data_IF_801050699902
#
_entry.id   IF_801050699902
#
_cell.length_a   1.000
_cell.length_b   1.000
_cell.length_c   1.000
_cell.angle_alpha   90.00
_cell.angle_beta   90.00
_cell.angle_gamma   90.00
#
_symmetry.space_group_name_H-M   'P 1'
#
loop_
_entity.id
_entity.type
_entity.pdbx_description
1 polymer ?
#
# COMPACT_ATOMS: atom_id res chain seq x y z
N UNK A 1 15.59 1.47 30.98
CA UNK A 1 13.92 1.60 30.44
C UNK A 1 12.85 1.03 31.45
N UNK A 2 12.16 1.69 31.94
CA UNK A 2 11.72 1.56 33.22
C UNK A 2 9.71 0.19 32.80
N UNK A 3 10.05 -0.12 31.83
CA UNK A 3 8.85 -0.89 31.10
C UNK A 3 8.42 -2.17 32.09
N UNK A 4 7.14 -2.47 32.88
CA UNK A 4 6.83 -3.27 32.83
C UNK A 4 5.96 -4.63 32.61
N UNK A 5 6.52 -5.60 31.73
CA UNK A 5 5.52 -6.80 30.79
C UNK A 5 5.13 -7.77 31.81
N UNK A 6 3.55 -7.77 31.23
CA UNK A 6 2.45 -8.19 31.28
C UNK A 6 2.25 -9.43 30.37
N UNK A 7 2.09 -10.35 30.48
CA UNK A 7 1.61 -11.67 29.69
C UNK A 7 0.10 -12.00 29.66
N UNK A 8 -0.81 -12.26 28.34
CA UNK A 8 -1.69 -12.91 28.32
C UNK A 8 -1.37 -14.16 29.28
N UNK A 9 -2.70 -14.54 29.58
CA UNK A 9 -3.11 -16.23 29.90
C UNK A 9 -3.10 -17.19 29.21
N UNK A 10 -2.74 -18.09 29.06
CA UNK A 10 -2.18 -18.94 28.23
C UNK A 10 -4.13 -19.61 27.79
N UNK A 11 -3.96 -19.61 26.33
CA UNK A 11 -5.11 -19.81 25.49
C UNK A 11 -6.42 -18.55 25.76
N UNK A 12 -6.05 -17.63 26.28
CA UNK A 12 -7.22 -16.57 26.60
C UNK A 12 -6.96 -15.60 25.16
N UNK A 13 -7.23 -16.24 24.15
CA UNK A 13 -6.87 -15.53 23.22
C UNK A 13 -7.92 -13.86 22.88
N UNK A 14 -8.79 -14.01 23.57
CA UNK A 14 -9.46 -12.33 23.69
C UNK A 14 -8.73 -11.40 24.47
N UNK A 15 -8.11 -11.68 25.62
CA UNK A 15 -7.22 -10.64 25.64
C UNK A 15 -6.27 -9.62 24.89
N UNK A 16 -5.99 -10.48 23.84
CA UNK A 16 -5.45 -9.79 22.54
C UNK A 16 -6.20 -9.58 21.43
N UNK A 17 -7.67 -9.35 21.46
CA UNK A 17 -8.78 -9.54 20.62
C UNK A 17 -8.90 -8.20 19.68
N UNK A 18 -7.77 -7.01 20.79
CA UNK A 18 -7.98 -5.60 19.67
C UNK A 18 -6.77 -5.78 18.87
N UNK A 19 -5.73 -6.12 19.16
CA UNK A 19 -4.64 -6.48 18.47
C UNK A 19 -4.50 -7.43 17.52
N UNK A 20 -5.63 -8.57 17.39
CA UNK A 20 -5.68 -9.52 16.15
C UNK A 20 -6.67 -8.82 15.12
N UNK A 21 -7.25 -8.26 15.43
CA UNK A 21 -7.97 -7.39 14.63
C UNK A 21 -8.05 -6.54 13.83
N UNK A 22 -7.09 -5.73 14.61
CA UNK A 22 -6.14 -4.23 13.84
C UNK A 22 -5.33 -4.80 13.00
N UNK A 23 -4.17 -6.51 12.98
CA UNK A 23 -3.51 -7.26 12.75
C UNK A 23 -3.71 -7.44 11.25
N UNK A 24 -5.61 -8.82 11.33
CA UNK A 24 -6.62 -9.29 10.34
C UNK A 24 -6.65 -7.79 9.40
N UNK A 25 -7.12 -6.67 9.97
CA UNK A 25 -7.37 -5.56 8.88
C UNK A 25 -6.48 -4.90 7.82
N UNK A 26 -4.80 -4.91 9.12
CA UNK A 26 -3.83 -4.84 7.73
C UNK A 26 -3.14 -5.88 7.18
N UNK A 27 -3.44 -6.69 7.43
CA UNK A 27 -3.07 -7.94 6.56
C UNK A 27 -3.89 -8.10 5.37
N UNK A 28 -5.36 -8.01 5.44
CA UNK A 28 -6.51 -7.62 4.52
C UNK A 28 -5.98 -6.53 3.78
N UNK A 29 -6.03 -5.74 3.85
CA UNK A 29 -5.11 -4.25 3.75
C UNK A 29 -4.26 -4.38 2.09
N UNK A 30 -3.15 -5.02 2.96
CA UNK A 30 -1.60 -5.80 2.04
C UNK A 30 -2.03 -6.49 1.31
N UNK A 31 -2.96 -7.64 1.26
CA UNK A 31 -2.98 -8.40 0.20
C UNK A 31 -4.05 -7.61 -0.57
N UNK A 32 -4.86 -7.10 -0.18
CA UNK A 32 -5.43 -6.05 -1.35
C UNK A 32 -4.81 -5.04 -2.27
N UNK A 33 -3.79 -4.19 -1.69
CA UNK A 33 -2.82 -3.32 -2.37
C UNK A 33 -1.97 -4.43 -3.20
N UNK A 34 -1.20 -5.72 -2.63
CA UNK A 34 -0.34 -6.51 -3.45
C UNK A 34 -1.27 -7.01 -4.65
N UNK A 35 -2.55 -7.60 -4.42
CA UNK A 35 -2.88 -8.25 -5.93
C UNK A 35 -3.54 -6.89 -6.67
N UNK A 36 -3.98 -5.72 -6.07
CA UNK A 36 -4.21 -4.62 -7.01
C UNK A 36 -3.15 -4.55 -7.94
N UNK A 37 -1.70 -3.96 -7.57
CA UNK A 37 -0.78 -3.50 -7.72
C UNK A 37 -0.03 -4.65 -9.13
N UNK A 38 -0.61 -5.89 -8.92
CA UNK A 38 -0.49 -7.06 -9.70
C UNK A 38 1.19 -7.22 -9.07
N UNK A 39 2.04 -6.84 -7.69
CA UNK A 39 3.43 -6.85 -7.25
C UNK A 39 3.57 -7.91 -6.93
N UNK A 40 4.80 -8.35 -6.64
CA UNK A 40 5.57 -9.73 -6.63
C UNK A 40 5.60 -10.12 -5.10
N UNK A 41 5.27 -11.10 -4.19
CA UNK A 41 5.10 -11.75 -3.18
C UNK A 41 7.08 -11.11 -2.08
N UNK A 42 7.59 -10.57 -3.27
CA UNK A 42 9.25 -10.39 -1.98
C UNK A 42 9.32 -9.25 -1.95
N UNK A 43 7.87 -7.91 -2.49
CA UNK A 43 7.53 -6.78 -1.52
C UNK A 43 6.64 -6.80 -0.60
N UNK A 44 6.50 -8.20 -0.24
CA UNK A 44 5.29 -7.79 0.93
C UNK A 44 5.48 -7.11 2.33
N UNK A 45 7.05 -6.65 2.56
CA UNK A 45 7.31 -5.86 3.81
C UNK A 45 6.88 -4.66 3.61
N UNK A 46 7.17 -4.19 2.29
CA UNK A 46 7.22 -2.95 2.12
C UNK A 46 5.57 -2.49 1.70
N UNK A 47 4.37 -3.85 1.14
CA UNK A 47 3.39 -3.26 1.25
C UNK A 47 2.67 -3.30 2.39
N UNK A 48 3.21 -4.14 3.09
CA UNK A 48 2.62 -4.32 4.81
C UNK A 48 2.60 -2.46 5.09
N UNK A 49 4.26 -2.49 5.16
CA UNK A 49 4.89 -1.05 5.52
C UNK A 49 3.78 0.23 4.91
N UNK A 50 3.55 0.02 3.56
CA UNK A 50 2.70 0.78 2.82
C UNK A 50 1.43 1.11 3.16
N UNK A 51 0.33 -0.03 3.74
CA UNK A 51 -0.80 -0.38 4.67
C UNK A 51 -1.48 -0.16 5.90
N UNK A 52 -0.08 0.04 6.49
CA UNK A 52 0.25 0.87 7.94
C UNK A 52 0.21 2.03 7.64
N UNK A 53 1.32 2.37 6.65
CA UNK A 53 1.40 3.99 6.61
C UNK A 53 0.00 4.89 6.29
N UNK A 54 -0.33 4.15 5.02
CA UNK A 54 -1.88 5.02 5.10
C UNK A 54 -2.83 4.75 5.51
N UNK A 55 -3.34 3.76 6.61
CA UNK A 55 -4.36 3.40 7.26
C UNK A 55 -4.05 4.49 8.36
N UNK A 56 -2.89 4.58 8.91
CA UNK A 56 -2.60 5.19 10.06
C UNK A 56 -2.53 6.74 10.12
N UNK A 57 -2.95 7.54 8.76
CA UNK A 57 -3.00 8.71 8.36
C UNK A 57 -4.39 8.88 7.51
N UNK A 58 -5.15 7.96 7.17
CA UNK A 58 -6.31 8.01 6.48
C UNK A 58 -7.89 7.74 7.19
N UNK A 59 -7.46 6.55 8.10
CA UNK A 59 -8.22 6.21 8.92
C UNK A 59 -8.93 6.49 10.07
N UNK A 60 -9.98 7.66 9.93
CA UNK A 60 -10.75 8.35 11.11
C UNK A 60 -11.07 7.60 12.53
N UNK A 61 -10.66 7.44 13.50
CA UNK A 61 -11.29 6.98 14.54
C UNK A 61 -12.77 7.44 15.31
N UNK A 62 -13.80 6.77 14.58
CA UNK A 62 -15.11 7.17 14.90
C UNK A 62 -15.39 8.39 16.38
N UNK A 63 -14.65 7.49 17.36
CA UNK A 63 -14.98 8.26 19.21
C UNK A 63 -13.83 9.18 19.03
N UNK A 64 -13.41 9.61 17.87
CA UNK A 64 -12.27 10.76 18.46
C UNK A 64 -12.53 11.56 17.08
N UNK A 65 -13.32 11.46 16.19
CA UNK A 65 -12.61 11.81 15.08
C UNK A 65 -11.81 12.73 14.71
N UNK A 66 -10.80 11.63 14.96
CA UNK A 66 -9.18 12.06 14.86
C UNK A 66 -8.81 10.66 14.08
N UNK A 67 -7.62 10.89 13.37
CA UNK A 67 -7.05 9.96 12.43
C UNK A 67 -5.61 9.26 13.59
N UNK A 68 -5.26 8.02 13.53
CA UNK A 68 -4.09 7.84 14.67
C UNK A 68 -2.57 9.00 14.67
N UNK A 69 -2.53 9.13 13.39
CA UNK A 69 -1.31 10.15 13.13
C UNK A 69 -1.87 11.41 14.47
N UNK A 70 -2.72 11.53 13.88
CA UNK A 70 -3.19 13.16 14.68
C UNK A 70 -3.34 13.16 16.28
N UNK A 71 -3.99 11.67 17.04
CA UNK A 71 -4.04 11.02 18.17
C UNK A 71 -2.35 11.43 18.68
N UNK A 72 -1.49 10.95 18.04
CA UNK A 72 -0.14 10.12 18.62
C UNK A 72 1.22 11.53 17.85
N UNK A 73 0.63 12.60 17.28
CA UNK A 73 1.35 13.68 16.89
C UNK A 73 0.94 15.04 17.37
N UNK A 74 -0.12 15.12 17.82
CA UNK A 74 -1.37 16.52 17.85
C UNK A 74 -1.13 16.87 16.43
N UNK A 75 -1.22 16.50 15.01
CA UNK A 75 -0.68 17.31 14.16
C UNK A 75 -1.19 16.39 12.92
N UNK A 76 -1.76 17.32 12.14
CA UNK A 76 -2.43 17.05 10.92
C UNK A 76 -1.82 16.02 9.96
N UNK A 77 -2.49 15.12 9.51
CA UNK A 77 -1.49 14.19 8.28
C UNK A 77 -1.58 15.15 7.36
N UNK A 78 -0.38 15.16 6.48
CA UNK A 78 -0.03 15.52 4.98
C UNK A 78 -0.74 14.34 4.51
N UNK A 79 -1.70 14.84 3.48
CA UNK A 79 -2.28 13.78 2.43
C UNK A 79 -1.84 13.73 1.31
N UNK A 80 -1.42 14.88 0.95
CA UNK A 80 -0.36 14.96 0.03
C UNK A 80 0.45 14.01 -0.83
N UNK A 81 1.23 13.67 -0.07
CA UNK A 81 2.16 13.00 0.28
C UNK A 81 1.92 11.33 -0.37
N UNK A 82 0.35 10.93 -0.25
CA UNK A 82 -0.13 9.77 0.01
C UNK A 82 -0.11 9.34 -1.52
N UNK A 83 0.58 8.53 -2.40
CA UNK A 83 0.29 7.79 -3.92
C UNK A 83 0.02 5.96 -3.57
N UNK A 84 -0.89 5.85 -4.60
CA UNK A 84 -1.31 4.40 -4.90
C UNK A 84 0.07 3.89 -4.71
N UNK A 85 -0.14 2.57 -4.00
CA UNK A 85 0.98 1.62 -4.50
C UNK A 85 0.85 0.55 -5.63
N UNK A 86 2.26 0.91 -6.53
CA UNK A 86 2.54 0.11 -7.55
C UNK A 86 2.41 1.18 -8.93
N UNK A 87 1.97 2.10 -8.48
CA UNK A 87 1.97 3.13 -9.47
C UNK A 87 3.16 3.58 -9.88
N UNK A 88 3.31 4.12 -11.63
CA UNK A 88 4.27 4.25 -12.64
C UNK A 88 4.68 5.26 -11.86
N UNK A 89 6.31 5.44 -11.98
CA UNK A 89 6.99 6.94 -11.56
C UNK A 89 8.51 7.24 -12.06
N UNK A 90 9.34 8.00 -12.00
CA UNK A 90 10.10 8.17 -12.75
C UNK A 90 10.90 8.93 -11.47
N UNK A 91 12.13 8.01 -10.93
CA UNK A 91 12.75 9.20 -10.18
C UNK A 91 13.70 9.34 -10.68
N UNK A 92 14.43 10.51 -10.48
CA UNK A 92 15.50 11.46 -10.81
C UNK A 92 16.98 10.72 -10.82
N UNK A 93 17.23 10.49 -11.90
CA UNK A 93 18.89 9.54 -12.15
C UNK A 93 19.73 10.15 -11.60
N UNK A 94 20.36 10.46 -10.52
CA UNK A 94 21.50 11.40 -9.20
C UNK A 94 22.78 10.94 -10.11
N UNK A 95 22.85 9.75 -10.78
CA UNK A 95 24.13 8.98 -11.26
C UNK A 95 25.30 10.00 -11.98
N UNK A 96 26.52 10.54 -11.12
CA UNK A 96 26.84 11.77 -11.68
C UNK A 96 27.57 11.32 -12.86
N UNK A 97 27.64 10.21 -13.92
CA UNK A 97 28.45 9.95 -15.11
C UNK A 97 27.46 9.48 -15.56
N UNK A 98 26.13 10.64 -15.73
CA UNK A 98 25.53 11.10 -16.96
C UNK A 98 25.61 12.02 -18.01
N UNK A 99 26.17 10.96 -19.12
CA UNK A 99 26.75 11.86 -20.56
C UNK A 99 25.20 13.19 -21.36
N UNK A 100 25.71 14.20 -21.70
CA UNK A 100 25.16 15.63 -22.01
C UNK A 100 23.36 14.91 -22.77
N UNK A 101 23.39 13.49 -23.07
CA UNK A 101 22.40 12.81 -24.01
C UNK A 101 21.50 11.83 -23.24
N UNK A 102 22.18 11.55 -21.69
CA UNK A 102 21.48 10.02 -21.19
C UNK A 102 20.21 10.30 -20.54
N UNK A 103 19.14 9.31 -20.61
CA UNK A 103 18.06 9.26 -19.52
C UNK A 103 18.33 10.21 -18.54
N UNK A 104 17.25 11.23 -17.92
CA UNK A 104 17.42 12.07 -16.92
C UNK A 104 16.48 11.20 -15.82
N UNK A 105 15.82 10.57 -16.15
CA UNK A 105 15.09 9.53 -15.23
C UNK A 105 14.47 7.85 -15.51
N UNK A 106 14.89 7.43 -14.73
CA UNK A 106 14.57 6.12 -14.72
C UNK A 106 13.41 5.56 -14.79
N UNK A 107 12.71 4.45 -14.72
CA UNK A 107 11.46 3.55 -14.97
C UNK A 107 11.30 2.88 -13.30
N UNK A 108 10.66 3.87 -12.73
CA UNK A 108 10.48 3.54 -11.05
C UNK A 108 8.67 2.76 -10.89
N UNK A 109 8.67 1.64 -9.99
CA UNK A 109 7.21 1.79 -9.24
C UNK A 109 7.20 2.03 -8.22
N UNK A 110 6.51 2.84 -7.66
CA UNK A 110 6.16 3.00 -6.13
C UNK A 110 5.96 2.11 -5.48
N UNK A 111 6.60 1.87 -4.72
CA UNK A 111 6.81 0.24 -3.21
C UNK A 111 6.25 1.24 -1.86
N UNK A 112 6.43 2.45 -0.99
CA UNK A 112 6.09 3.03 0.19
C UNK A 112 6.56 4.23 0.16
N UNK A 113 6.89 4.33 1.62
CA UNK A 113 7.27 5.25 2.03
C UNK A 113 8.91 4.69 2.76
N UNK A 114 10.00 5.78 3.21
CA UNK A 114 11.06 5.62 4.05
C UNK A 114 10.73 6.05 5.70
N UNK A 115 11.32 5.09 6.28
CA UNK A 115 10.91 4.49 7.97
C UNK A 115 11.03 6.77 8.75
N UNK A 116 12.05 6.49 8.19
CA UNK A 116 12.44 7.69 8.93
C UNK A 116 12.76 8.96 8.16
N UNK A 117 12.47 8.96 6.56
CA UNK A 117 12.74 10.20 6.17
C UNK A 117 11.04 10.71 5.55
N UNK A 118 11.01 12.03 5.04
CA UNK A 118 9.88 12.45 4.30
C UNK A 118 10.69 12.01 2.48
N UNK A 119 10.72 10.65 2.40
CA UNK A 119 11.06 10.14 0.95
C UNK A 119 10.10 9.07 0.49
N UNK A 120 10.31 8.89 -0.44
CA UNK A 120 9.40 7.55 -1.14
C UNK A 120 10.37 6.49 -1.68
N UNK A 121 10.41 5.43 -1.57
CA UNK A 121 10.80 4.12 -1.43
C UNK A 121 10.02 3.44 -3.03
N UNK A 122 11.09 3.50 -4.07
CA UNK A 122 10.70 3.14 -5.50
C UNK A 122 11.25 1.76 -5.96
N UNK A 123 11.08 0.94 -6.53
CA UNK A 123 11.70 -0.28 -7.37
C UNK A 123 12.15 0.38 -9.06
N UNK A 124 13.43 0.47 -8.62
CA UNK A 124 13.80 1.06 -9.94
C UNK A 124 13.74 -0.34 -10.94
N UNK A 125 13.49 -0.28 -12.39
CA UNK A 125 13.11 -1.29 -12.70
C UNK A 125 14.06 -1.70 -13.76
N UNK A 126 15.48 -0.95 -13.98
CA UNK A 126 16.16 -1.13 -14.56
C UNK A 126 17.39 -1.26 -13.91
N UNK A 127 17.58 -0.83 -12.95
CA UNK A 127 18.50 -1.25 -11.76
C UNK A 127 18.28 -2.57 -11.19
N UNK A 128 16.54 -3.17 -10.75
CA UNK A 128 16.27 -4.19 -10.08
C UNK A 128 16.59 -4.04 -8.43
N UNK A 129 16.65 -2.28 -7.89
CA UNK A 129 17.01 -2.13 -6.55
C UNK A 129 15.76 -1.22 -6.10
N UNK A 130 15.93 -1.40 -4.96
CA UNK A 130 15.04 -0.36 -4.00
C UNK A 130 15.71 0.92 -4.08
N UNK A 131 15.18 1.87 -3.96
CA UNK A 131 16.08 3.51 -4.16
C UNK A 131 14.79 4.24 -3.66
N UNK A 132 15.52 4.99 -2.45
CA UNK A 132 14.95 6.28 -1.51
C UNK A 132 15.16 7.37 -2.25
N UNK A 133 14.28 8.28 -2.64
CA UNK A 133 14.17 9.75 -3.23
C UNK A 133 12.67 10.68 -3.01
N UNK A 134 13.66 11.74 -3.48
CA UNK A 134 12.36 12.80 -2.91
C UNK A 134 12.24 13.74 -4.03
N UNK A 135 12.45 13.30 -5.55
CA UNK A 135 12.57 13.74 -6.76
C UNK A 135 11.70 12.15 -7.75
N UNK A 136 10.84 12.57 -7.52
CA UNK A 136 9.78 11.66 -8.39
C UNK A 136 8.34 12.19 -9.01
N UNK A 137 8.49 12.15 -9.83
CA UNK A 137 7.62 12.37 -11.35
C UNK A 137 6.08 11.20 -11.38
N UNK A 138 5.02 11.00 -10.65
CA UNK A 138 4.27 10.39 -10.52
C UNK A 138 3.22 10.25 -11.96
N UNK A 139 3.44 9.23 -12.65
CA UNK A 139 2.12 9.10 -13.47
C UNK A 139 0.99 8.38 -13.25
N UNK A 140 -0.05 9.58 -12.86
CA UNK A 140 -1.00 9.12 -12.13
C UNK A 140 -2.35 8.76 -13.15
N UNK A 141 -1.99 9.09 -14.16
CA UNK A 141 -3.17 8.60 -15.45
C UNK A 141 -3.49 7.28 -16.32
N UNK A 142 -2.20 6.84 -15.86
CA UNK A 142 -2.24 5.27 -16.40
C UNK A 142 -3.17 3.85 -15.38
N UNK A 143 -2.39 4.50 -13.83
CA UNK A 143 -3.38 3.46 -13.13
C UNK A 143 -4.72 3.50 -13.34
N UNK A 144 -5.67 4.14 -13.47
CA UNK A 144 -7.10 3.55 -13.85
C UNK A 144 -7.37 3.02 -15.00
N UNK A 145 -6.28 2.90 -16.20
CA UNK A 145 -6.30 2.80 -17.29
C UNK A 145 -6.78 0.98 -17.48
N UNK A 146 -6.05 0.42 -16.60
CA UNK A 146 -5.87 -0.87 -16.61
C UNK A 146 -7.35 -1.83 -16.03
N UNK A 147 -8.06 -1.17 -15.22
CA UNK A 147 -9.88 -1.51 -14.95
C UNK A 147 -10.70 -2.02 -15.86
N UNK A 148 -10.36 -1.40 -17.42
CA UNK A 148 -11.43 -1.17 -18.44
C UNK A 148 -11.28 -2.33 -19.50
N UNK A 149 -10.23 -2.76 -19.56
CA UNK A 149 -9.80 -3.76 -20.60
C UNK A 149 -9.60 -5.43 -20.38
N UNK A 150 -10.15 -5.54 -19.43
CA UNK A 150 -10.56 -7.01 -18.68
C UNK A 150 -11.97 -7.57 -18.17
N UNK A 151 -13.11 -6.75 -18.79
CA UNK A 151 -13.99 -7.35 -18.08
C UNK A 151 -15.03 -7.69 -19.28
N UNK A 152 -14.39 -8.66 -20.48
CA UNK A 152 -15.24 -9.26 -21.51
C UNK A 152 -15.77 -10.83 -21.19
N UNK A 153 -16.49 -10.75 -19.88
CA UNK A 153 -17.22 -12.44 -19.53
C UNK A 153 -18.61 -12.10 -19.93
N UNK A 154 -19.29 -12.25 -20.91
CA UNK A 154 -20.80 -12.13 -21.24
C UNK A 154 -21.05 -13.33 -20.12
N UNK A 155 -22.23 -13.05 -19.45
CA UNK A 155 -22.96 -13.85 -18.84
C UNK A 155 -23.66 -14.88 -19.29
N UNK A 156 -23.41 -16.34 -19.47
CA UNK A 156 -24.07 -17.10 -20.07
C UNK A 156 -25.30 -17.21 -19.32
N UNK A 157 -26.86 -17.26 -20.10
CA UNK A 157 -28.17 -17.54 -19.84
C UNK A 157 -28.43 -18.94 -19.34
N UNK A 158 -28.24 -19.34 -18.20
CA UNK A 158 -28.40 -20.25 -17.51
C UNK A 158 -29.93 -20.95 -18.35
N UNK A 159 -30.05 -22.48 -19.11
CA UNK A 159 -31.95 -22.09 -18.82
C UNK A 159 -32.41 -22.96 -18.11
N UNK A 160 -33.75 -21.97 -17.62
CA UNK A 160 -34.03 -22.70 -16.49
C UNK A 160 -35.02 -24.01 -16.99
N UNK A 161 -34.85 -24.97 -16.12
CA UNK A 161 -35.82 -26.27 -16.23
C UNK A 161 -36.44 -26.36 -15.19
N UNK A 162 -37.90 -26.00 -15.48
CA UNK A 162 -39.11 -26.11 -14.85
C UNK A 162 -39.33 -27.40 -14.09
N UNK A 163 -39.74 -27.30 -12.74
CA UNK A 163 -39.94 -27.89 -11.80
C UNK A 163 -41.18 -28.60 -11.34
N UNK A 164 -41.61 -30.00 -11.36
CA UNK A 164 -43.57 -30.37 -11.78
C UNK A 164 -43.50 -31.47 -10.04
N UNK A 165 -44.07 -30.88 -9.27
CA UNK A 165 -44.28 -31.77 -8.25
C UNK A 165 -45.35 -32.75 -8.08
N UNK A 166 -45.61 -33.95 -7.70
CA UNK A 166 -46.26 -34.81 -7.96
C UNK A 166 -47.76 -34.60 -7.35
#
# INVERSE_FOLDING_TARGET
VGISYETSVARSSQQNGVVKRRNRTLIEAASTMLIYAQALLFLWVEVVATACYTQNRSIIRLRHGKTLYELLHDKLPDLSFLYVFGALCYPANDSENLGKLQPKADIGIFIGYAPTKKAFRIYNRRTRRIVETIHVDFDELTTMASEQSSSGLVPKPTSSTSFVPP
#
